data_IF_038038701497
#
_entry.id   IF_038038701497
#
_cell.length_a   1.000
_cell.length_b   1.000
_cell.length_c   1.000
_cell.angle_alpha   90.00
_cell.angle_beta   90.00
_cell.angle_gamma   90.00
#
_symmetry.space_group_name_H-M   'P 1'
#
loop_
_entity.id
_entity.type
_entity.pdbx_description
1 polymer ?
#
# COMPACT_ATOMS: atom_id res chain seq x y z
N UNK A 1 46.66 -14.24 -27.25
CA UNK A 1 45.51 -13.92 -27.83
C UNK A 1 43.75 -13.87 -26.95
N UNK A 2 44.13 -12.77 -26.46
CA UNK A 2 43.33 -12.14 -25.40
C UNK A 2 41.32 -12.37 -25.52
N UNK A 3 41.12 -13.30 -24.93
CA UNK A 3 39.58 -13.63 -24.97
C UNK A 3 38.58 -12.29 -24.24
N UNK A 4 38.60 -11.53 -25.00
CA UNK A 4 37.41 -10.27 -24.48
C UNK A 4 36.21 -10.72 -24.34
N UNK A 5 35.93 -10.99 -22.74
CA UNK A 5 34.37 -10.98 -22.20
C UNK A 5 33.56 -10.29 -22.60
N UNK A 6 32.86 -10.08 -23.45
CA UNK A 6 31.70 -9.24 -23.51
C UNK A 6 30.54 -9.78 -22.39
N UNK A 7 30.78 -9.44 -20.84
CA UNK A 7 29.45 -9.74 -20.24
C UNK A 7 28.26 -8.58 -20.68
N UNK A 8 27.50 -9.17 -21.38
CA UNK A 8 26.10 -7.79 -21.71
C UNK A 8 25.50 -8.45 -20.38
N UNK A 9 25.36 -7.34 -19.61
CA UNK A 9 25.00 -6.93 -18.40
C UNK A 9 23.35 -6.49 -18.82
N UNK A 10 22.85 -7.71 -18.75
CA UNK A 10 21.32 -7.58 -19.45
C UNK A 10 21.11 -6.97 -17.70
N UNK A 11 20.75 -5.66 -17.84
CA UNK A 11 19.90 -5.16 -17.03
C UNK A 11 18.21 -6.01 -16.85
N UNK A 12 18.03 -6.55 -16.24
CA UNK A 12 16.34 -7.04 -16.43
C UNK A 12 16.45 -6.15 -14.95
N UNK A 13 15.21 -5.49 -15.89
CA UNK A 13 13.99 -4.24 -15.55
C UNK A 13 13.18 -5.00 -14.17
N UNK A 14 13.57 -4.87 -12.64
CA UNK A 14 13.39 -5.52 -11.79
C UNK A 14 11.69 -4.84 -11.68
N UNK A 15 10.59 -5.77 -12.33
CA UNK A 15 9.74 -5.59 -12.84
C UNK A 15 8.68 -6.20 -11.19
N UNK A 16 8.68 -4.78 -9.98
CA UNK A 16 8.09 -4.30 -8.89
C UNK A 16 6.97 -5.07 -9.30
N UNK A 17 6.56 -6.08 -8.86
CA UNK A 17 5.09 -6.92 -8.80
C UNK A 17 4.24 -5.90 -7.58
N UNK A 18 3.13 -5.84 -8.18
CA UNK A 18 2.27 -5.83 -6.79
C UNK A 18 1.58 -6.50 -5.72
N UNK A 19 2.43 -7.64 -5.29
CA UNK A 19 2.08 -8.87 -4.97
C UNK A 19 1.82 -8.48 -3.00
N UNK A 20 0.61 -9.45 -2.98
CA UNK A 20 -0.48 -9.21 -1.73
C UNK A 20 -0.86 -10.44 -1.20
N UNK A 21 -1.02 -10.62 -0.09
CA UNK A 21 -1.80 -11.85 0.43
C UNK A 21 -2.93 -11.38 1.13
N UNK A 22 -3.94 -11.96 0.75
CA UNK A 22 -5.21 -11.94 1.72
C UNK A 22 -5.89 -13.34 2.58
N UNK A 23 -5.96 -13.32 3.66
CA UNK A 23 -6.42 -13.92 4.60
C UNK A 23 -7.93 -13.62 4.77
N UNK A 24 -8.33 -15.25 4.98
CA UNK A 24 -9.94 -15.42 5.67
C UNK A 24 -10.64 -14.70 6.75
N UNK A 25 -9.63 -14.82 7.58
CA UNK A 25 -9.89 -14.55 9.05
C UNK A 25 -9.27 -13.16 9.29
N UNK A 26 -9.60 -12.35 10.22
CA UNK A 26 -8.58 -11.24 11.19
C UNK A 26 -7.40 -11.98 12.18
N UNK A 27 -6.10 -11.36 12.24
CA UNK A 27 -5.41 -12.25 12.76
C UNK A 27 -4.26 -11.31 13.58
N UNK A 28 -3.69 -12.05 14.58
CA UNK A 28 -3.89 -13.30 15.03
C UNK A 28 -5.27 -13.28 15.94
N UNK A 29 -5.86 -14.33 15.42
CA UNK A 29 -7.55 -15.28 16.18
C UNK A 29 -7.39 -14.87 17.68
N UNK A 30 -6.16 -15.19 18.26
CA UNK A 30 -6.47 -15.30 19.48
C UNK A 30 -5.93 -13.53 20.20
N UNK A 31 -5.99 -12.81 19.46
CA UNK A 31 -5.75 -11.46 20.26
C UNK A 31 -6.81 -10.70 20.44
N UNK A 32 -7.68 -9.75 21.15
CA UNK A 32 -8.06 -8.63 21.25
C UNK A 32 -8.28 -7.63 20.33
N UNK A 33 -9.68 -7.16 19.35
CA UNK A 33 -9.53 -6.03 18.72
C UNK A 33 -9.41 -4.65 19.49
N UNK A 34 -8.36 -4.12 18.74
CA UNK A 34 -8.46 -2.47 19.17
C UNK A 34 -8.81 -1.83 18.21
N UNK A 35 -9.62 -0.80 18.60
CA UNK A 35 -10.65 0.23 17.65
C UNK A 35 -9.67 1.35 17.67
N UNK A 36 -8.60 2.07 18.27
CA UNK A 36 -7.97 3.15 18.59
C UNK A 36 -6.33 2.97 18.04
N UNK A 37 -6.09 3.77 17.20
CA UNK A 37 -4.35 3.60 17.27
C UNK A 37 -3.79 4.20 18.35
N UNK A 38 -2.71 3.65 19.25
CA UNK A 38 -2.38 4.31 20.66
C UNK A 38 -1.93 5.60 20.62
N UNK A 39 -1.95 6.46 21.56
CA UNK A 39 -1.86 8.13 21.20
C UNK A 39 0.01 8.38 20.67
N UNK A 40 0.68 7.65 20.75
CA UNK A 40 2.10 7.88 20.70
C UNK A 40 2.42 7.79 18.91
N UNK A 41 1.05 6.76 18.20
CA UNK A 41 1.16 6.64 16.80
C UNK A 41 0.39 7.81 16.21
N UNK A 42 -0.10 8.28 17.18
CA UNK A 42 -1.02 9.38 15.91
C UNK A 42 -0.15 10.92 15.45
N UNK A 43 -1.10 11.60 14.64
CA UNK A 43 -0.05 12.64 14.09
C UNK A 43 -0.13 12.55 12.34
N UNK A 44 0.57 13.92 11.85
CA UNK A 44 0.49 13.44 10.68
C UNK A 44 2.02 13.48 10.37
N UNK A 45 2.69 12.90 8.99
CA UNK A 45 3.90 12.50 8.31
C UNK A 45 3.80 12.87 6.88
N UNK A 46 5.13 13.26 6.77
CA UNK A 46 5.06 13.79 5.18
C UNK A 46 6.40 12.66 4.78
N UNK A 47 6.11 12.21 3.53
CA UNK A 47 7.17 10.75 2.98
C UNK A 47 7.16 11.06 1.23
N UNK A 48 8.40 12.08 1.03
CA UNK A 48 8.53 12.10 -0.50
C UNK A 48 7.36 12.82 -1.08
N UNK A 49 6.44 13.71 -0.65
CA UNK A 49 5.32 14.47 -1.50
C UNK A 49 4.41 13.64 -0.61
N UNK A 50 3.95 12.37 -0.16
CA UNK A 50 3.28 12.06 0.14
C UNK A 50 2.57 12.76 1.59
N UNK A 51 1.26 11.70 2.17
CA UNK A 51 1.22 12.44 3.53
C UNK A 51 0.36 11.65 4.05
N UNK A 52 1.31 10.87 5.28
CA UNK A 52 0.15 9.70 6.30
C UNK A 52 -0.40 11.08 7.43
N UNK A 53 -1.75 10.31 7.84
CA UNK A 53 -2.27 10.74 8.93
C UNK A 53 -2.98 9.52 9.95
N UNK A 54 -2.27 9.51 10.80
CA UNK A 54 -3.16 8.34 11.75
C UNK A 54 -3.87 9.53 12.98
N UNK A 55 -5.08 9.36 12.80
CA UNK A 55 -6.07 9.67 14.14
C UNK A 55 -6.16 8.85 15.21
N UNK A 56 -7.33 8.88 16.04
CA UNK A 56 -7.53 8.18 17.16
C UNK A 56 -8.09 6.80 16.46
N UNK A 57 -8.80 6.74 15.47
CA UNK A 57 -9.67 5.62 14.60
C UNK A 57 -9.60 6.09 13.41
N UNK A 58 -8.49 6.46 12.96
CA UNK A 58 -8.35 5.86 11.40
C UNK A 58 -7.13 6.30 11.55
N UNK A 59 -6.78 5.72 9.80
CA UNK A 59 -5.40 6.22 9.27
C UNK A 59 -5.48 6.24 7.92
N UNK A 60 -5.56 7.62 7.20
CA UNK A 60 -5.20 8.14 6.04
C UNK A 60 -3.78 8.02 5.28
N UNK A 61 -3.72 7.81 3.98
CA UNK A 61 -2.70 7.41 3.10
C UNK A 61 -3.30 8.51 2.21
N UNK A 62 -2.56 10.04 1.71
CA UNK A 62 -2.51 10.81 0.48
C UNK A 62 -1.25 10.47 -0.27
N UNK A 63 -2.02 10.21 -1.49
CA UNK A 63 -0.06 10.14 -2.64
C UNK A 63 -0.62 10.93 -3.62
N UNK A 64 0.68 11.31 -3.65
CA UNK A 64 0.66 12.50 -5.17
C UNK A 64 1.72 11.32 -6.19
N UNK A 65 1.49 12.02 -7.36
CA UNK A 65 1.56 11.03 -8.08
C UNK A 65 1.70 11.86 -9.58
N UNK A 66 2.95 12.00 -10.15
CA UNK A 66 2.50 12.65 -11.46
C UNK A 66 2.44 11.89 -12.76
N UNK A 67 1.60 12.07 -13.12
CA UNK A 67 1.10 11.62 -14.78
C UNK A 67 1.76 11.86 -15.70
N UNK A 68 2.08 10.78 -16.62
CA UNK A 68 2.71 11.14 -18.14
C UNK A 68 1.53 10.43 -18.98
N UNK A 69 1.67 10.76 -19.64
CA UNK A 69 0.33 10.08 -21.03
C UNK A 69 0.41 11.13 -22.37
N UNK A 70 0.67 10.06 -23.16
CA UNK A 70 0.94 10.20 -24.71
C UNK A 70 -0.41 10.89 -25.32
N UNK A 71 -0.12 12.68 -25.62
CA UNK A 71 -1.84 13.26 -26.13
C UNK A 71 -2.07 12.44 -26.93
N UNK A 72 -1.85 11.63 -28.07
CA UNK A 72 -2.33 10.96 -28.82
C UNK A 72 -3.59 9.75 -28.10
N UNK A 73 -2.90 9.38 -27.06
CA UNK A 73 -3.90 8.67 -26.50
C UNK A 73 -5.20 9.34 -25.78
N UNK A 74 -4.57 10.33 -25.18
CA UNK A 74 -6.27 11.07 -24.96
C UNK A 74 -7.09 11.77 -26.29
N UNK A 75 -6.17 12.25 -27.28
CA UNK A 75 -7.22 12.40 -28.15
C UNK A 75 -7.94 11.34 -29.24
N UNK A 76 -7.37 10.16 -29.15
CA UNK A 76 -8.13 9.15 -29.23
C UNK A 76 -9.03 8.27 -28.60
N UNK A 77 -8.53 8.13 -27.58
CA UNK A 77 -9.44 7.76 -25.96
C UNK A 77 -10.83 8.03 -25.86
N UNK A 78 -11.88 7.56 -25.76
CA UNK A 78 -12.97 8.25 -25.28
C UNK A 78 -12.88 7.86 -23.52
N UNK A 79 -11.62 7.56 -22.87
CA UNK A 79 -11.07 7.78 -21.23
C UNK A 79 -10.59 8.38 -21.26
N UNK A 80 -11.17 9.76 -21.88
CA UNK A 80 -10.22 11.18 -21.40
C UNK A 80 -11.11 12.19 -21.84
N UNK A 81 -11.48 13.19 -21.40
CA UNK A 81 -12.19 14.70 -21.99
C UNK A 81 -10.94 15.82 -21.33
N UNK A 82 -10.48 16.68 -22.35
CA UNK A 82 -10.27 17.76 -22.23
C UNK A 82 -11.09 18.92 -22.32
N UNK A 83 -11.09 19.48 -21.03
CA UNK A 83 -12.20 21.34 -20.93
C UNK A 83 -11.75 21.70 -19.77
N UNK A 84 -11.80 23.24 -20.53
CA UNK A 84 -11.17 24.38 -19.19
C UNK A 84 -10.17 24.09 -18.65
N UNK A 85 -9.30 24.03 -19.64
CA UNK A 85 -7.37 23.99 -18.96
C UNK A 85 -7.57 22.60 -18.20
N UNK A 86 -8.34 21.62 -18.09
CA UNK A 86 -8.36 20.64 -16.93
C UNK A 86 -8.58 18.86 -17.78
N UNK A 87 -8.05 18.18 -17.45
CA UNK A 87 -7.86 16.63 -17.83
C UNK A 87 -8.64 15.74 -17.05
N UNK A 88 -9.99 15.48 -17.95
CA UNK A 88 -10.27 14.22 -16.66
C UNK A 88 -10.39 12.93 -17.54
N UNK A 89 -11.09 11.83 -16.34
CA UNK A 89 -10.82 10.25 -16.21
C UNK A 89 -12.05 9.95 -16.25
N UNK A 90 -12.64 9.32 -17.59
CA UNK A 90 -13.87 8.77 -17.67
C UNK A 90 -13.81 7.38 -16.91
N UNK A 91 -14.40 7.12 -15.90
CA UNK A 91 -14.52 5.86 -15.47
C UNK A 91 -15.61 5.18 -15.76
N UNK A 92 -15.02 4.25 -16.94
CA UNK A 92 -16.45 3.30 -17.30
C UNK A 92 -16.70 2.29 -17.12
N UNK A 93 -16.48 1.92 -15.36
CA UNK A 93 -17.20 1.07 -15.60
C UNK A 93 -18.57 2.25 -14.13
N UNK A 94 -18.24 3.02 -13.86
CA UNK A 94 -18.94 3.83 -12.71
C UNK A 94 -19.97 5.16 -13.52
N UNK A 95 -19.43 4.64 -15.03
CA UNK A 95 -20.51 5.78 -15.84
C UNK A 95 -20.48 7.75 -15.32
N UNK A 96 -19.34 7.47 -15.05
CA UNK A 96 -18.89 8.96 -13.77
C UNK A 96 -17.94 9.95 -14.61
N UNK A 97 -17.57 11.46 -14.51
CA UNK A 97 -16.84 12.08 -14.78
C UNK A 97 -15.77 12.22 -13.35
N UNK A 98 -14.73 11.67 -13.60
CA UNK A 98 -13.81 12.08 -12.25
C UNK A 98 -13.01 13.12 -12.34
N UNK A 99 -12.41 13.89 -11.35
CA UNK A 99 -12.17 14.68 -10.76
C UNK A 99 -11.35 15.75 -11.83
N UNK A 100 -11.17 16.98 -12.40
CA UNK A 100 -10.60 17.40 -13.50
C UNK A 100 -9.15 18.19 -13.13
N UNK A 101 -8.27 18.12 -13.55
CA UNK A 101 -7.17 17.80 -13.23
C UNK A 101 -6.16 19.46 -14.20
N UNK A 102 -5.75 20.41 -13.82
CA UNK A 102 -4.97 21.09 -14.53
C UNK A 102 -3.78 20.36 -15.18
N UNK A 103 -3.75 20.67 -16.35
CA UNK A 103 -2.21 19.81 -17.24
C UNK A 103 -1.38 20.18 -17.73
N UNK A 104 -0.30 20.26 -18.16
CA UNK A 104 0.32 20.73 -19.06
C UNK A 104 0.92 20.07 -20.65
N UNK A 105 0.93 20.71 -21.26
CA UNK A 105 1.25 19.67 -22.88
C UNK A 105 2.92 20.08 -22.86
N UNK A 106 3.78 19.07 -23.10
CA UNK A 106 5.17 19.26 -23.55
C UNK A 106 5.53 18.48 -24.55
N UNK A 107 5.57 18.81 -25.57
CA UNK A 107 5.87 18.03 -27.45
C UNK A 107 4.19 17.20 -27.50
N UNK A 108 4.62 16.28 -27.66
CA UNK A 108 3.15 14.90 -27.56
C UNK A 108 2.80 14.61 -26.52
N UNK A 109 3.46 14.75 -25.32
CA UNK A 109 3.08 14.26 -23.64
C UNK A 109 2.19 15.50 -23.00
N UNK A 110 1.22 14.98 -22.14
CA UNK A 110 0.81 15.67 -21.13
C UNK A 110 0.88 15.15 -19.97
N UNK A 111 1.46 16.71 -18.90
CA UNK A 111 2.18 15.94 -17.60
C UNK A 111 0.69 16.61 -16.67
N UNK A 112 0.28 15.74 -16.08
CA UNK A 112 -0.50 16.58 -14.78
C UNK A 112 -0.45 15.71 -13.01
N UNK A 113 -0.95 16.18 -12.66
CA UNK A 113 -0.87 15.14 -10.98
C UNK A 113 -1.77 15.33 -10.40
N UNK A 114 -1.93 13.93 -9.89
CA UNK A 114 -2.65 13.74 -9.45
C UNK A 114 -3.05 13.48 -7.68
N UNK A 115 -3.73 13.44 -6.77
CA UNK A 115 -4.12 13.26 -5.57
C UNK A 115 -4.84 12.17 -5.26
N UNK A 116 -4.36 10.80 -5.00
CA UNK A 116 -5.43 10.21 -4.12
C UNK A 116 -5.28 10.08 -2.89
N UNK A 117 -6.46 9.82 -2.59
CA UNK A 117 -6.65 10.03 -0.98
C UNK A 117 -7.38 8.49 -0.30
N UNK A 118 -6.79 7.54 0.49
CA UNK A 118 -7.00 6.54 1.15
C UNK A 118 -7.25 6.93 2.88
N UNK A 119 -8.57 6.77 2.96
CA UNK A 119 -8.82 6.13 4.36
C UNK A 119 -9.24 4.66 4.46
N UNK A 120 -8.98 4.58 6.01
CA UNK A 120 -9.18 3.35 6.28
C UNK A 120 -9.63 3.84 8.38
N UNK A 121 -10.76 3.15 8.49
CA UNK A 121 -11.34 3.50 9.84
C UNK A 121 -11.66 2.39 10.83
N UNK A 122 -11.28 2.60 11.85
CA UNK A 122 -10.94 1.63 12.75
C UNK A 122 -12.34 1.69 13.27
N UNK A 123 -12.91 0.43 13.56
CA UNK A 123 -13.87 -0.14 14.62
C UNK A 123 -15.52 -0.24 13.10
N UNK A 124 -15.07 -0.22 12.19
CA UNK A 124 -15.88 -0.39 10.77
C UNK A 124 -15.53 -1.67 9.87
N UNK A 125 -14.78 -1.23 9.15
CA UNK A 125 -13.88 -2.26 8.31
C UNK A 125 -12.42 -2.35 8.90
N UNK A 126 -12.03 -1.97 9.46
CA UNK A 126 -10.36 -2.19 10.08
C UNK A 126 -10.20 -2.22 11.75
N UNK A 127 -9.43 -3.03 12.32
CA UNK A 127 -8.91 -2.91 13.30
C UNK A 127 -7.66 -3.17 14.07
N UNK A 128 -6.84 -3.05 14.98
CA UNK A 128 -5.75 -3.20 15.20
C UNK A 128 -5.69 -4.56 16.31
N UNK A 129 -4.82 -5.30 16.22
CA UNK A 129 -4.26 -6.58 17.34
C UNK A 129 -3.13 -6.69 17.55
N UNK A 130 -3.19 -7.23 18.14
CA UNK A 130 -1.28 -6.83 18.89
C UNK A 130 -0.32 -8.27 19.00
N UNK A 131 0.49 -7.88 18.73
CA UNK A 131 1.51 -8.93 18.46
C UNK A 131 2.63 -8.62 19.10
N UNK A 132 3.30 -8.77 20.19
CA UNK A 132 4.54 -8.59 21.35
C UNK A 132 4.31 -7.15 21.35
N UNK A 133 5.55 -6.02 21.06
CA UNK A 133 5.03 -4.75 21.52
C UNK A 133 4.71 -4.15 19.96
N UNK A 134 4.50 -4.72 18.77
CA UNK A 134 4.01 -4.19 17.58
C UNK A 134 2.24 -4.34 17.27
N UNK A 135 1.93 -3.97 16.45
CA UNK A 135 0.60 -4.32 16.15
C UNK A 135 0.31 -4.63 14.73
N UNK A 136 -0.49 -5.73 14.01
CA UNK A 136 -1.06 -5.70 13.13
C UNK A 136 -2.66 -5.29 12.59
N UNK A 137 -2.33 -4.26 11.98
CA UNK A 137 -3.75 -3.55 11.00
C UNK A 137 -4.43 -4.61 10.69
N UNK A 138 -5.71 -5.14 10.76
CA UNK A 138 -6.43 -5.95 9.16
C UNK A 138 -7.05 -4.86 9.18
N UNK A 139 -7.36 -4.67 7.99
CA UNK A 139 -8.12 -4.22 7.21
C UNK A 139 -8.76 -4.77 6.60
N UNK A 140 -10.51 -4.92 6.17
CA UNK A 140 -11.21 -6.02 6.06
C UNK A 140 -11.45 -5.18 4.38
N UNK A 141 -11.50 -5.97 3.05
CA UNK A 141 -11.57 -5.76 1.86
C UNK A 141 -13.26 -5.59 1.71
N UNK A 142 -13.58 -5.17 0.30
CA UNK A 142 -14.95 -4.91 -0.51
C UNK A 142 -15.14 -6.46 -0.57
N UNK A 143 -14.63 -7.74 -1.28
CA UNK A 143 -14.41 -9.28 -1.40
C UNK A 143 -14.43 -9.87 0.23
N UNK A 144 -14.42 -9.06 1.00
CA UNK A 144 -14.76 -9.91 2.11
C UNK A 144 -13.38 -10.73 3.10
N UNK A 145 -12.20 -10.46 2.39
CA UNK A 145 -10.95 -10.87 2.45
C UNK A 145 -10.06 -9.72 3.67
N UNK A 146 -9.28 -10.14 4.34
CA UNK A 146 -8.59 -9.53 5.29
C UNK A 146 -7.01 -9.27 4.50
N UNK A 147 -6.79 -7.76 4.64
CA UNK A 147 -4.79 -7.48 4.30
C UNK A 147 -4.41 -7.69 5.45
N UNK A 148 -3.17 -7.41 5.88
CA UNK A 148 -2.56 -7.62 6.91
C UNK A 148 -1.22 -6.26 6.81
N UNK A 149 -1.30 -5.65 7.75
CA UNK A 149 0.19 -4.82 7.73
C UNK A 149 0.78 -4.88 9.38
N UNK A 150 1.81 -4.75 9.40
CA UNK A 150 2.38 -5.04 10.64
C UNK A 150 2.92 -3.22 10.79
N UNK A 151 2.64 -2.85 12.35
CA UNK A 151 2.95 -1.28 12.42
C UNK A 151 4.08 -1.87 13.52
N UNK A 152 4.94 -1.19 12.95
CA UNK A 152 6.22 -1.33 14.14
C UNK A 152 6.81 -0.04 14.82
N UNK A 153 7.22 0.03 15.55
CA UNK A 153 7.59 1.16 16.32
C UNK A 153 8.92 1.73 16.73
N UNK A 154 10.03 2.16 16.36
CA UNK A 154 11.05 1.90 17.02
C UNK A 154 11.39 3.02 18.23
N UNK A 155 12.53 2.81 18.70
CA UNK A 155 13.52 3.30 20.03
C UNK A 155 13.49 4.66 19.71
N UNK A 156 13.50 4.90 18.44
CA UNK A 156 13.87 6.72 17.80
C UNK A 156 12.46 7.51 17.65
N UNK A 157 11.48 6.28 18.07
CA UNK A 157 10.05 6.90 17.17
C UNK A 157 9.20 6.48 16.17
N UNK A 158 10.78 6.36 15.19
CA UNK A 158 9.87 6.07 14.11
C UNK A 158 9.03 4.73 14.05
N UNK A 159 8.16 4.72 12.94
CA UNK A 159 6.73 4.07 12.49
C UNK A 159 6.97 3.42 11.38
N UNK A 160 7.15 1.81 11.23
CA UNK A 160 7.33 1.16 10.08
C UNK A 160 5.87 0.65 9.50
N UNK A 161 6.00 0.83 8.77
CA UNK A 161 4.53 0.36 7.96
C UNK A 161 5.08 -0.77 7.08
N UNK A 162 4.94 -2.66 7.17
CA UNK A 162 5.32 -3.78 6.78
C UNK A 162 4.38 -4.37 6.08
N UNK A 163 4.09 -5.17 4.75
CA UNK A 163 3.38 -5.82 4.25
C UNK A 163 3.68 -7.13 4.37
N UNK A 164 2.90 -8.50 4.01
CA UNK A 164 3.68 -9.86 4.09
C UNK A 164 4.58 -9.84 2.61
N UNK A 165 5.90 -10.55 2.48
CA UNK A 165 6.48 -10.77 1.52
C UNK A 165 6.10 -11.91 1.33
N UNK A 166 5.22 -11.82 -0.30
CA UNK A 166 4.90 -13.24 -0.62
C UNK A 166 5.56 -14.41 -0.48
N UNK A 167 6.91 -14.14 -1.31
CA UNK A 167 7.94 -15.43 -1.50
C UNK A 167 8.18 -15.92 -0.34
N UNK A 168 7.86 -15.28 0.82
CA UNK A 168 8.69 -15.82 2.39
C UNK A 168 6.82 -17.12 2.65
N UNK A 169 5.96 -17.06 1.63
CA UNK A 169 4.60 -17.29 2.30
C UNK A 169 5.13 -19.22 2.96
N UNK A 170 5.35 -19.53 1.91
CA UNK A 170 5.67 -21.12 1.94
C UNK A 170 6.36 -21.70 2.72
N UNK A 171 6.99 -20.58 3.43
CA UNK A 171 8.00 -21.26 4.58
C UNK A 171 6.95 -21.28 6.32
N UNK A 172 5.90 -21.73 6.10
CA UNK A 172 4.70 -21.31 7.13
C UNK A 172 3.67 -21.96 7.20
N UNK A 173 3.49 -23.21 7.36
CA UNK A 173 3.00 -24.29 7.33
C UNK A 173 1.57 -24.26 7.77
N UNK A 174 0.60 -23.11 8.32
CA UNK A 174 -0.24 -23.57 9.56
C UNK A 174 -1.25 -21.93 7.96
N UNK A 175 -1.58 -22.62 7.10
CA UNK A 175 -2.43 -21.73 6.07
C UNK A 175 -2.75 -22.77 5.08
N UNK A 176 -3.78 -22.74 4.60
CA UNK A 176 -4.28 -23.40 3.38
C UNK A 176 -4.38 -22.93 1.89
N UNK A 177 -4.14 -22.51 0.88
CA UNK A 177 -4.06 -21.96 -0.03
C UNK A 177 -5.75 -22.41 -1.06
N UNK A 178 -6.13 -20.84 -1.57
CA UNK A 178 -7.49 -21.02 -1.83
C UNK A 178 -7.25 -20.95 -2.68
N UNK A 179 -6.36 -20.00 -3.38
CA UNK A 179 -6.93 -19.19 -4.86
C UNK A 179 -5.61 -18.37 -5.21
N UNK A 180 -5.34 -18.41 -6.24
CA UNK A 180 -4.07 -17.17 -7.01
C UNK A 180 -4.83 -16.19 -8.00
N UNK A 181 -5.10 -15.03 -7.65
CA UNK A 181 -4.88 -14.12 -8.97
C UNK A 181 -3.67 -13.44 -9.55
N UNK A 182 -3.42 -13.71 -10.23
CA UNK A 182 -2.54 -13.45 -11.53
C UNK A 182 -2.44 -12.48 -12.49
N UNK A 183 -1.83 -11.13 -12.06
CA UNK A 183 -2.09 -10.62 -13.70
C UNK A 183 -0.95 -10.66 -14.45
N UNK A 184 -0.85 -9.26 -15.51
CA UNK A 184 0.76 -9.23 -15.78
C UNK A 184 1.71 -8.84 -15.01
N UNK A 185 1.10 -8.24 -13.99
CA UNK A 185 2.27 -7.55 -12.92
C UNK A 185 2.46 -7.57 -11.67
N UNK A 186 1.13 -8.47 -11.27
CA UNK A 186 0.16 -8.64 -10.15
C UNK A 186 0.18 -9.98 -9.44
N UNK A 187 0.35 -10.18 -8.40
CA UNK A 187 -0.01 -11.44 -7.68
C UNK A 187 -0.41 -11.40 -6.33
N UNK A 188 -2.29 -11.85 -6.38
CA UNK A 188 -2.42 -11.66 -4.92
C UNK A 188 -2.59 -13.42 -5.07
N UNK A 189 -2.78 -13.17 -3.67
CA UNK A 189 -2.67 -14.95 -2.85
C UNK A 189 -3.83 -14.73 -1.70
N UNK A 190 -5.20 -15.65 -1.87
CA UNK A 190 -6.02 -15.51 -0.92
C UNK A 190 -6.12 -17.21 -0.32
N UNK A 191 -5.89 -17.16 1.23
CA UNK A 191 -4.96 -18.32 1.67
C UNK A 191 -6.40 -18.15 3.51
N UNK A 192 -6.66 -19.28 3.64
CA UNK A 192 -7.43 -19.76 4.49
C UNK A 192 -6.07 -19.77 6.12
N UNK A 193 -6.43 -19.04 6.93
CA UNK A 193 -5.18 -18.84 8.00
C UNK A 193 -6.09 -18.92 9.68
N UNK A 194 -5.56 -19.41 10.20
CA UNK A 194 -5.29 -18.95 11.44
C UNK A 194 -4.09 -18.86 12.86
N UNK A 195 -3.41 -18.27 12.40
CA UNK A 195 -2.44 -17.76 12.93
C UNK A 195 -2.68 -16.71 14.31
N UNK A 196 -1.90 -17.89 15.47
CA UNK A 196 -1.94 -17.28 16.62
C UNK A 196 -0.98 -15.92 17.00
N UNK A 197 -0.52 -15.23 17.98
CA UNK A 197 0.04 -14.08 18.34
C UNK A 197 1.70 -15.23 18.55
N UNK A 198 1.83 -16.20 18.11
CA UNK A 198 2.68 -16.84 18.54
C UNK A 198 3.17 -17.39 16.77
N UNK A 199 2.48 -17.47 16.33
CA UNK A 199 2.48 -17.90 14.71
C UNK A 199 3.11 -16.28 14.13
N UNK A 200 2.50 -15.48 14.27
CA UNK A 200 2.74 -14.58 13.54
C UNK A 200 4.09 -13.85 14.51
N UNK A 201 4.02 -13.67 15.77
CA UNK A 201 5.60 -13.59 16.14
C UNK A 201 7.07 -14.35 15.58
N UNK A 202 6.79 -15.44 15.12
CA UNK A 202 7.51 -16.66 14.76
C UNK A 202 7.61 -16.08 13.55
N UNK A 203 6.77 -16.06 12.20
CA UNK A 203 6.41 -15.22 10.92
C UNK A 203 7.56 -13.92 10.81
N UNK A 204 6.96 -12.75 11.85
CA UNK A 204 7.98 -11.61 12.01
C UNK A 204 9.73 -11.99 12.25
N UNK A 205 9.50 -12.80 13.37
CA UNK A 205 11.32 -13.39 13.54
C UNK A 205 11.96 -13.90 12.24
N UNK A 206 11.23 -14.16 11.53
CA UNK A 206 11.71 -14.97 10.22
C UNK A 206 11.54 -14.56 8.84
N UNK A 207 11.30 -13.20 9.21
CA UNK A 207 11.15 -12.12 7.42
C UNK A 207 9.92 -12.23 6.98
N UNK A 208 8.62 -12.66 7.41
CA UNK A 208 7.57 -12.90 6.71
C UNK A 208 7.07 -11.12 6.18
N UNK A 209 7.28 -10.25 7.25
CA UNK A 209 6.95 -8.68 6.87
C UNK A 209 8.51 -8.01 6.73
N UNK A 210 9.14 -8.44 5.74
CA UNK A 210 9.84 -7.51 4.99
C UNK A 210 9.47 -6.34 4.23
N UNK A 211 8.63 -6.87 3.39
CA UNK A 211 8.63 -5.46 2.28
C UNK A 211 7.85 -3.99 3.20
N UNK A 212 8.56 -3.11 3.33
CA UNK A 212 8.49 -1.70 3.82
C UNK A 212 7.66 -1.19 2.97
N UNK A 213 6.14 -0.80 3.31
CA UNK A 213 5.67 -0.32 2.48
C UNK A 213 5.85 1.50 3.01
N UNK A 214 5.85 1.71 3.97
CA UNK A 214 6.32 3.49 4.62
C UNK A 214 6.97 3.04 5.67
N UNK A 215 8.04 4.64 5.94
CA UNK A 215 8.57 5.04 6.93
C UNK A 215 8.20 6.13 7.38
N UNK A 216 7.92 6.18 8.63
CA UNK A 216 6.88 7.76 8.95
C UNK A 216 8.33 8.58 10.06
N UNK A 217 9.65 9.09 9.99
CA UNK A 217 9.83 9.78 10.72
C UNK A 217 9.21 10.62 11.43
N UNK A 218 10.15 10.56 12.98
CA UNK A 218 9.63 11.56 13.38
C UNK A 218 10.11 13.27 13.38
N UNK A 219 11.25 13.49 12.79
CA UNK A 219 11.85 14.71 11.80
C UNK A 219 10.47 14.95 10.88
N UNK A 220 9.69 14.26 9.60
CA UNK A 220 8.27 14.65 9.25
C UNK A 220 7.56 14.66 9.92
N UNK A 221 7.38 14.41 10.90
CA UNK A 221 5.97 14.85 11.65
C UNK A 221 5.52 15.77 12.03
N UNK A 222 4.18 16.19 11.20
CA UNK A 222 3.82 17.60 11.43
C UNK A 222 3.07 18.28 12.49
N UNK A 223 3.41 18.99 13.55
CA UNK A 223 2.62 18.98 14.85
C UNK A 223 1.44 19.72 14.33
N UNK A 224 0.16 19.26 15.14
CA UNK A 224 -0.84 20.14 15.37
C UNK A 224 -1.00 21.44 15.67
N UNK A 225 0.22 21.97 16.28
CA UNK A 225 0.21 23.31 17.02
C UNK A 225 1.25 24.35 15.49
N UNK A 226 1.52 23.62 14.36
CA UNK A 226 1.85 24.18 13.18
C UNK A 226 1.21 24.61 12.55
N UNK A 227 -0.35 24.69 12.08
CA UNK A 227 -1.53 25.01 11.81
C UNK A 227 -2.41 26.47 12.29
#
# INVERSE_FOLDING_TARGET
>A
MLFRIIILLVVFPLITSCDSISVSTPQPVDSKNIMNFPRDYRGTWTCEGNTVTIGKDFYEYSEVFDVKIPKQLVDTSSSYLLKNNKIYYVDRWKQELGEGFPYMIENDTIYYTERTVSETTLGQNAFLRRVKKNYILNVKQENQWWQLALIEKNKGGEIIIRIQNLEELDRFSNHTHIHTLSGKYDRSEFIEANWTRKDLSDMLNNGMFSDTLLVLEPNNKIRCDDF
#
